data_IF_668557137477
#
_entry.id   IF_668557137477
#
_cell.length_a   1.000
_cell.length_b   1.000
_cell.length_c   1.000
_cell.angle_alpha   90.00
_cell.angle_beta   90.00
_cell.angle_gamma   90.00
#
_symmetry.space_group_name_H-M   'P 1'
#
loop_
_entity.id
_entity.type
_entity.pdbx_description
1 polymer ?
#
# COMPACT_ATOMS: atom_id res chain seq x y z
N UNK A 1 27.07 -7.27 -21.85
CA UNK A 1 26.10 -7.58 -20.73
C UNK A 1 25.07 -6.51 -20.73
N UNK A 2 24.00 -7.08 -20.99
CA UNK A 2 23.09 -5.32 -20.84
C UNK A 2 23.08 -4.86 -19.64
N UNK A 3 23.37 -3.66 -19.86
CA UNK A 3 23.50 -2.41 -18.81
C UNK A 3 21.54 -1.74 -18.71
N UNK A 4 20.97 -2.78 -18.29
CA UNK A 4 19.74 -3.12 -17.66
C UNK A 4 19.45 -2.24 -16.55
N UNK A 5 18.52 -1.12 -16.42
CA UNK A 5 18.63 -1.06 -14.96
C UNK A 5 17.77 -1.86 -14.07
N UNK A 6 18.11 -2.03 -12.63
CA UNK A 6 17.72 -2.78 -12.25
C UNK A 6 15.89 -2.69 -12.42
N UNK A 7 15.26 -3.37 -12.65
CA UNK A 7 13.69 -3.39 -12.85
C UNK A 7 13.17 -3.50 -11.21
N UNK A 8 13.07 -1.90 -10.61
CA UNK A 8 12.26 -1.75 -9.66
C UNK A 8 11.30 -1.61 -9.58
N UNK A 9 10.26 -2.14 -8.67
CA UNK A 9 8.70 -1.57 -8.49
C UNK A 9 8.65 -0.40 -7.74
N UNK A 10 7.70 0.54 -7.93
CA UNK A 10 7.63 2.07 -6.96
C UNK A 10 7.42 1.79 -5.32
N UNK A 11 7.07 0.04 -5.20
CA UNK A 11 6.94 -0.41 -4.06
C UNK A 11 8.13 -0.56 -3.47
N UNK A 12 9.27 -1.10 -4.00
CA UNK A 12 10.31 -0.96 -3.53
C UNK A 12 11.11 0.70 -3.62
N UNK A 13 10.27 1.51 -3.88
CA UNK A 13 11.61 2.98 -3.55
C UNK A 13 11.11 3.87 -2.62
N UNK A 14 9.96 3.00 -2.26
CA UNK A 14 8.73 3.88 -1.27
C UNK A 14 9.59 3.28 0.16
N UNK A 15 8.76 4.25 1.15
CA UNK A 15 9.11 3.32 3.13
C UNK A 15 8.18 2.04 2.88
N UNK A 16 9.05 1.65 3.26
CA UNK A 16 8.23 0.14 3.21
C UNK A 16 7.49 -0.53 4.59
N UNK A 17 6.65 -0.64 4.34
CA UNK A 17 5.91 -1.16 5.52
C UNK A 17 5.93 -2.87 5.78
N UNK A 18 6.04 -3.14 7.28
CA UNK A 18 6.61 -4.40 7.85
C UNK A 18 5.15 -5.51 8.58
N UNK A 19 5.13 -6.65 7.90
CA UNK A 19 3.95 -7.18 8.77
C UNK A 19 4.60 -7.87 9.46
N UNK A 20 3.88 -8.59 10.60
CA UNK A 20 4.03 -9.56 12.11
C UNK A 20 3.72 -10.84 11.30
N UNK A 21 5.01 -11.65 10.98
CA UNK A 21 4.87 -13.06 10.80
C UNK A 21 3.97 -13.49 11.94
N UNK A 22 3.99 -13.02 13.35
CA UNK A 22 2.93 -13.90 13.96
C UNK A 22 1.69 -13.75 14.00
N UNK A 23 0.84 -12.50 14.33
CA UNK A 23 -0.35 -12.10 13.59
C UNK A 23 -0.51 -11.21 12.75
N UNK A 24 0.41 -11.00 11.62
CA UNK A 24 -0.38 -10.02 10.51
C UNK A 24 -0.30 -8.54 10.54
N UNK A 25 -0.04 -8.46 12.02
CA UNK A 25 0.09 -6.66 12.22
C UNK A 25 0.66 -6.00 11.23
N UNK A 26 0.83 -4.87 10.64
CA UNK A 26 1.40 -4.29 9.85
C UNK A 26 1.62 -2.70 10.02
N UNK A 27 2.88 -2.76 10.65
CA UNK A 27 3.64 -1.40 10.78
C UNK A 27 3.34 -0.52 9.54
N UNK A 28 3.14 0.70 9.76
CA UNK A 28 3.51 1.52 8.58
C UNK A 28 3.88 2.94 8.81
N UNK A 29 5.10 2.93 8.70
CA UNK A 29 6.32 4.42 9.01
C UNK A 29 5.56 5.71 8.59
N UNK A 30 4.34 6.06 7.53
CA UNK A 30 3.88 6.90 7.84
C UNK A 30 2.80 7.19 8.62
N UNK A 31 1.97 6.00 9.56
CA UNK A 31 1.63 6.31 10.43
C UNK A 31 2.02 5.54 12.13
N UNK A 32 3.01 5.26 12.27
CA UNK A 32 3.65 5.05 13.35
C UNK A 32 2.55 4.10 14.12
N UNK A 33 2.93 4.43 15.44
CA UNK A 33 2.53 3.15 16.16
C UNK A 33 1.84 4.31 17.30
N UNK A 34 0.77 4.05 17.74
CA UNK A 34 0.25 4.65 18.55
C UNK A 34 0.26 4.18 19.77
N UNK A 35 0.15 2.88 20.12
CA UNK A 35 0.44 2.36 21.14
C UNK A 35 1.57 1.94 21.52
N UNK A 36 2.42 2.11 20.97
CA UNK A 36 3.63 2.10 21.44
C UNK A 36 4.55 3.64 21.96
N UNK A 37 3.78 4.60 21.13
CA UNK A 37 4.22 6.05 21.27
C UNK A 37 5.25 6.45 20.38
N UNK A 38 4.88 5.63 18.98
CA UNK A 38 5.76 5.70 17.80
C UNK A 38 5.34 6.70 17.16
N UNK A 39 5.82 7.92 16.97
CA UNK A 39 5.44 9.15 15.88
C UNK A 39 5.30 8.65 14.74
N UNK A 40 4.05 9.62 13.57
CA UNK A 40 4.31 8.98 12.11
C UNK A 40 5.85 9.67 11.53
N UNK A 41 5.83 8.56 10.32
CA UNK A 41 7.40 9.48 9.94
C UNK A 41 8.41 8.40 10.73
N UNK A 42 8.27 7.44 11.34
CA UNK A 42 9.46 6.68 11.96
C UNK A 42 9.63 5.57 11.05
N UNK A 43 10.75 5.09 10.71
CA UNK A 43 11.07 3.69 9.54
C UNK A 43 11.01 2.90 10.31
N UNK A 44 10.92 1.41 10.14
CA UNK A 44 10.65 0.06 11.02
C UNK A 44 12.47 0.39 11.18
N UNK A 45 13.21 0.14 10.35
CA UNK A 45 14.88 0.55 11.04
C UNK A 45 15.08 1.29 12.22
N UNK A 46 14.69 2.59 12.56
CA UNK A 46 14.86 3.79 13.46
C UNK A 46 14.12 2.99 15.02
N UNK A 47 13.25 2.33 14.85
CA UNK A 47 12.09 1.63 15.89
C UNK A 47 13.34 1.02 16.72
N UNK A 48 13.29 1.22 18.07
CA UNK A 48 14.30 0.51 19.19
C UNK A 48 13.95 -0.68 19.32
N UNK A 49 14.92 -1.25 19.76
CA UNK A 49 15.21 -2.78 19.20
C UNK A 49 14.13 -3.66 21.06
N UNK A 50 13.56 -2.64 21.75
CA UNK A 50 12.74 -2.58 23.00
C UNK A 50 11.18 -2.80 22.35
N UNK A 51 11.21 -2.43 21.04
CA UNK A 51 9.93 -2.23 20.67
C UNK A 51 9.30 -3.54 20.43
N UNK A 52 7.95 -3.94 20.38
CA UNK A 52 7.34 -5.11 20.00
C UNK A 52 6.30 -4.58 19.63
N UNK A 53 5.77 -5.87 18.76
CA UNK A 53 4.68 -5.44 18.20
C UNK A 53 3.43 -5.49 19.25
N UNK A 54 2.65 -4.39 18.58
CA UNK A 54 1.72 -3.81 19.82
C UNK A 54 0.47 -4.58 19.82
N UNK A 55 0.50 -6.14 18.91
CA UNK A 55 -0.67 -7.00 18.74
C UNK A 55 -0.61 -8.10 19.38
N UNK A 56 0.90 -8.19 19.45
CA UNK A 56 1.39 -10.26 19.94
C UNK A 56 2.55 -10.00 20.83
N UNK A 57 3.10 -8.84 21.15
CA UNK A 57 4.43 -8.96 21.47
C UNK A 57 5.48 -9.56 21.06
N UNK A 58 5.30 -10.10 20.20
CA UNK A 58 6.89 -10.23 19.98
C UNK A 58 7.89 -9.16 18.78
N UNK A 59 8.81 -9.51 18.82
CA UNK A 59 10.09 -8.86 18.66
C UNK A 59 9.83 -8.26 17.06
N UNK A 60 10.71 -6.96 16.48
CA UNK A 60 11.17 -6.59 15.25
C UNK A 60 11.88 -7.66 14.23
N UNK A 61 12.34 -8.42 15.05
CA UNK A 61 12.55 -9.94 14.31
C UNK A 61 11.45 -10.56 13.53
N UNK A 62 10.81 -10.39 13.65
CA UNK A 62 9.65 -11.66 13.40
C UNK A 62 8.87 -10.41 12.18
N UNK A 63 9.48 -9.78 12.01
CA UNK A 63 8.46 -8.72 11.13
C UNK A 63 9.37 -8.92 9.37
N UNK A 64 8.71 -9.04 8.48
CA UNK A 64 9.23 -9.11 7.10
C UNK A 64 8.44 -7.59 6.49
N UNK A 65 9.61 -7.29 5.37
CA UNK A 65 9.25 -6.36 4.46
C UNK A 65 8.34 -6.86 3.60
N UNK A 66 7.43 -6.35 3.22
CA UNK A 66 6.05 -6.23 2.76
C UNK A 66 6.37 -5.42 1.04
N UNK A 67 6.75 -4.16 1.29
CA UNK A 67 7.03 -2.78 0.61
C UNK A 67 6.30 -1.77 0.95
N UNK A 68 5.90 -1.15 0.40
CA UNK A 68 5.19 0.01 0.14
C UNK A 68 3.30 0.00 0.22
N UNK A 69 2.85 -0.08 0.86
CA UNK A 69 1.11 -0.55 0.54
C UNK A 69 0.30 0.57 -0.33
N UNK A 70 1.11 2.19 -0.58
CA UNK A 70 0.28 2.92 -0.99
C UNK A 70 1.32 3.26 -1.92
N UNK A 71 1.99 2.40 -2.83
CA UNK A 71 2.77 2.42 -4.06
C UNK A 71 2.05 2.05 -5.14
N UNK A 72 2.00 2.92 -6.34
CA UNK A 72 1.20 1.78 -7.55
C UNK A 72 1.96 0.84 -7.64
N UNK A 73 1.03 -0.33 -7.78
CA UNK A 73 1.94 -1.52 -8.56
C UNK A 73 2.57 -1.72 -9.84
N UNK A 74 3.02 -2.51 -10.25
CA UNK A 74 4.20 -2.90 -10.92
C UNK A 74 5.28 -2.28 -11.32
N UNK A 75 6.17 -2.27 -12.90
CA UNK A 75 7.63 -1.95 -13.27
C UNK A 75 7.50 -0.29 -12.98
N UNK A 76 8.54 0.14 -12.87
CA UNK A 76 8.40 2.12 -12.76
C UNK A 76 8.17 2.02 -14.64
N UNK A 77 9.05 0.88 -16.00
CA UNK A 77 8.93 1.22 -17.23
C UNK A 77 7.67 1.18 -17.41
N UNK A 78 6.55 0.21 -16.80
CA UNK A 78 5.07 0.07 -17.33
C UNK A 78 3.98 1.45 -16.57
N UNK A 79 4.40 2.53 -15.88
CA UNK A 79 3.63 3.19 -15.28
C UNK A 79 2.75 3.76 -15.85
N UNK A 80 3.67 4.31 -17.32
CA UNK A 80 3.10 5.01 -18.42
C UNK A 80 2.31 4.41 -19.06
N UNK A 81 2.41 2.88 -19.11
CA UNK A 81 1.48 2.43 -20.49
C UNK A 81 0.24 2.37 -20.21
N UNK A 82 -0.31 2.95 -21.31
CA UNK A 82 -2.31 3.40 -21.45
C UNK A 82 -2.90 4.41 -21.14
N UNK A 83 -3.93 4.26 -20.26
CA UNK A 83 -4.56 5.64 -20.34
C UNK A 83 -4.25 6.30 -18.49
N UNK A 84 -3.30 5.61 -18.07
CA UNK A 84 -2.57 6.30 -16.93
C UNK A 84 -3.45 5.76 -15.54
N UNK A 85 -3.94 4.11 -15.62
CA UNK A 85 -4.44 4.15 -14.68
C UNK A 85 -3.63 3.36 -13.77
N UNK A 86 -2.05 2.94 -14.66
CA UNK A 86 -1.22 2.12 -14.06
C UNK A 86 -0.30 3.18 -12.70
N UNK A 87 -0.55 4.58 -12.87
CA UNK A 87 -0.24 5.31 -11.69
C UNK A 87 -0.89 5.32 -10.52
N UNK A 88 -1.93 5.05 -10.33
CA UNK A 88 -3.00 4.90 -9.22
C UNK A 88 -2.51 4.07 -7.82
N UNK A 89 -3.09 4.83 -7.07
CA UNK A 89 -2.45 3.81 -6.11
C UNK A 89 -3.56 2.98 -5.62
N UNK A 90 -3.64 1.45 -5.30
CA UNK A 90 -4.73 0.91 -4.63
C UNK A 90 -5.96 1.26 -4.40
N UNK A 91 -5.55 2.08 -3.53
CA UNK A 91 -7.17 2.92 -3.22
C UNK A 91 -7.80 3.41 -3.98
N UNK A 92 -7.26 4.56 -4.90
CA UNK A 92 -7.38 5.46 -5.70
C UNK A 92 -8.55 4.75 -6.78
N UNK A 93 -7.60 3.52 -7.03
CA UNK A 93 -7.64 2.47 -8.25
C UNK A 93 -9.63 1.65 -7.90
N UNK A 94 -9.44 1.44 -6.71
CA UNK A 94 -10.52 0.99 -6.18
C UNK A 94 -11.71 2.06 -6.24
N UNK A 95 -11.47 3.21 -5.71
CA UNK A 95 -12.61 4.46 -6.12
C UNK A 95 -13.24 4.22 -7.28
N UNK A 96 -11.97 4.71 -8.26
CA UNK A 96 -12.60 4.31 -9.42
C UNK A 96 -13.07 3.78 -10.25
N UNK A 97 -12.87 2.39 -10.01
CA UNK A 97 -13.12 1.27 -10.54
C UNK A 97 -15.06 1.19 -9.71
N UNK A 98 -15.25 1.00 -8.40
CA UNK A 98 -16.64 0.80 -7.88
C UNK A 98 -17.73 2.35 -7.98
N UNK A 99 -16.95 3.49 -7.77
CA UNK A 99 -17.36 4.75 -8.47
C UNK A 99 -18.07 5.03 -9.99
N UNK A 100 -17.19 4.63 -10.84
CA UNK A 100 -17.35 3.83 -12.20
C UNK A 100 -18.83 2.90 -12.42
N UNK A 101 -18.78 1.94 -11.38
CA UNK A 101 -19.77 0.61 -11.21
C UNK A 101 -21.12 1.25 -11.01
N UNK A 102 -20.74 1.92 -9.86
CA UNK A 102 -21.68 2.46 -8.95
C UNK A 102 -23.11 2.97 -9.93
N UNK A 103 -22.07 4.41 -10.41
CA UNK A 103 -22.79 5.25 -11.54
C UNK A 103 -23.31 4.96 -12.98
N UNK A 104 -22.09 3.48 -13.18
CA UNK A 104 -23.59 3.21 -14.27
C UNK A 104 -24.63 2.18 -14.27
N UNK A 105 -24.76 1.69 -12.69
CA UNK A 105 -25.71 1.40 -12.08
C UNK A 105 -26.89 1.99 -11.81
N UNK A 106 -26.25 2.85 -11.50
CA UNK A 106 -27.36 4.21 -11.16
C UNK A 106 -28.09 4.59 -12.32
N UNK A 107 -27.10 4.68 -13.64
CA UNK A 107 -27.80 5.10 -14.94
C UNK A 107 -28.35 4.42 -15.31
N UNK A 108 -27.96 2.72 -15.28
CA UNK A 108 -29.14 2.13 -15.81
C UNK A 108 -29.99 1.84 -15.36
N UNK A 109 -30.63 1.82 -13.61
CA UNK A 109 -31.70 1.52 -13.41
C UNK A 109 -32.49 3.03 -13.51
N UNK A 110 -31.75 4.11 -13.55
CA UNK A 110 -32.71 5.88 -13.93
C UNK A 110 -33.37 5.04 -15.10
N UNK A 111 -32.66 4.44 -16.19
CA UNK A 111 -33.82 4.40 -17.36
C UNK A 111 -35.38 3.82 -17.43
N UNK A 112 -35.54 2.60 -16.17
CA UNK A 112 -36.89 2.36 -15.67
C UNK A 112 -37.37 3.10 -15.24
N UNK A 113 -36.91 4.52 -14.80
CA UNK A 113 -37.69 5.38 -14.37
C UNK A 113 -38.57 6.47 -15.58
N UNK A 114 -38.14 6.49 -16.33
CA UNK A 114 -38.64 7.32 -18.24
C UNK A 114 -39.59 6.73 -18.31
N UNK A 115 -40.68 6.00 -17.52
CA UNK A 115 -42.05 5.85 -18.36
C UNK A 115 -43.29 6.83 -17.74
#
# INVERSE_FOLDING_TARGET
MSDRPPELTLADQAPANYECRSCGYVYDPSKGDSKTNTPAGTPFEELPETWRCPVCGVRRSQFINIGAKDAPSGFQENLSYGFGVNRLTPAQKNILIFGALALGFVFFISLYGLN
#
